data_IF_800025032447
#
_entry.id   IF_800025032447
#
_cell.length_a   1.000
_cell.length_b   1.000
_cell.length_c   1.000
_cell.angle_alpha   90.00
_cell.angle_beta   90.00
_cell.angle_gamma   90.00
#
_symmetry.space_group_name_H-M   'P 1'
#
loop_
_entity.id
_entity.type
_entity.pdbx_description
1 polymer ?
#
# COMPACT_ATOMS: atom_id res chain seq x y z
N UNK A 1 -4.32 3.22 20.64
CA UNK A 1 -3.53 2.32 20.64
C UNK A 1 -2.55 2.35 19.91
N UNK A 2 -1.38 1.49 20.16
CA UNK A 2 -0.01 1.23 19.73
C UNK A 2 0.40 0.44 18.72
N UNK A 3 1.06 1.53 17.48
CA UNK A 3 2.00 0.48 16.80
C UNK A 3 3.49 0.44 16.51
N UNK A 4 3.99 -0.46 16.62
CA UNK A 4 5.31 -0.30 16.93
C UNK A 4 6.06 -1.08 15.09
N UNK A 5 6.46 0.33 14.71
CA UNK A 5 7.23 0.20 12.81
C UNK A 5 8.28 -0.59 13.56
N UNK A 6 8.99 -1.85 13.06
CA UNK A 6 9.71 -2.50 12.88
C UNK A 6 10.64 -2.96 11.59
N UNK A 7 10.05 -2.84 10.60
CA UNK A 7 10.19 -3.20 8.90
C UNK A 7 11.58 -2.47 8.39
N UNK A 8 12.43 -2.59 7.80
CA UNK A 8 13.54 -2.52 7.33
C UNK A 8 13.49 -2.33 5.92
N UNK A 9 12.57 -1.17 5.57
CA UNK A 9 12.71 -1.13 3.85
C UNK A 9 13.76 -0.64 3.72
N UNK A 10 14.69 -0.86 2.07
CA UNK A 10 15.33 -0.54 1.74
C UNK A 10 15.07 -0.44 0.41
N UNK A 11 15.65 0.78 -0.32
CA UNK A 11 15.53 1.43 -1.74
C UNK A 11 14.54 2.81 -1.16
N UNK A 12 14.30 3.00 -2.62
CA UNK A 12 13.06 3.83 -2.84
C UNK A 12 11.72 3.12 -2.17
N UNK A 13 10.94 4.10 -1.74
CA UNK A 13 9.43 3.77 -1.32
C UNK A 13 8.36 4.61 -1.58
N UNK A 14 7.51 4.30 -2.54
CA UNK A 14 6.31 5.02 -2.36
C UNK A 14 5.32 5.05 -1.25
N UNK A 15 5.14 6.08 -0.79
CA UNK A 15 3.81 6.11 0.39
C UNK A 15 2.50 6.56 -0.47
N UNK A 16 1.77 5.94 -0.28
CA UNK A 16 0.27 6.30 -1.05
C UNK A 16 -0.17 6.84 -0.03
N UNK A 17 -1.07 8.05 0.27
CA UNK A 17 -1.73 8.52 1.21
C UNK A 17 -0.45 9.46 2.22
N UNK A 18 0.64 9.68 2.24
CA UNK A 18 1.40 9.90 3.24
C UNK A 18 1.76 11.62 2.91
N UNK A 19 0.22 12.16 3.05
CA UNK A 19 0.10 13.37 3.99
C UNK A 19 -0.23 13.39 5.42
N UNK A 20 -0.35 14.79 6.41
CA UNK A 20 -0.46 14.65 7.51
C UNK A 20 0.54 15.06 8.16
N UNK A 21 0.99 13.86 9.13
CA UNK A 21 2.07 13.06 9.73
C UNK A 21 3.10 12.66 9.19
N UNK A 22 2.66 12.40 7.80
CA UNK A 22 4.08 11.33 6.90
C UNK A 22 4.35 10.32 7.72
N UNK A 23 3.74 9.42 8.55
CA UNK A 23 4.62 8.63 9.20
C UNK A 23 6.06 8.00 9.02
N UNK A 24 5.30 7.37 7.33
CA UNK A 24 6.56 6.86 6.54
C UNK A 24 8.21 7.77 5.94
N UNK A 25 7.43 8.44 6.04
CA UNK A 25 8.23 9.72 5.27
C UNK A 25 9.20 10.11 6.42
N UNK A 26 8.79 10.33 7.75
CA UNK A 26 9.55 10.46 9.07
C UNK A 26 10.77 9.17 9.70
N UNK A 27 10.07 7.98 9.18
CA UNK A 27 10.85 7.13 9.68
C UNK A 27 11.81 6.72 8.50
N UNK A 28 11.64 7.23 7.06
CA UNK A 28 12.80 6.85 5.86
C UNK A 28 12.92 7.64 5.33
N UNK A 29 12.63 8.83 5.62
CA UNK A 29 13.52 10.12 5.24
C UNK A 29 13.46 10.33 3.81
N UNK A 30 14.52 10.40 2.76
CA UNK A 30 14.19 10.85 1.26
C UNK A 30 14.61 9.84 0.40
N UNK A 31 14.22 8.52 1.53
CA UNK A 31 13.81 7.06 0.48
C UNK A 31 12.65 7.35 -0.14
N UNK A 32 11.32 8.34 0.27
CA UNK A 32 10.18 8.43 0.89
C UNK A 32 10.23 9.06 -0.57
N UNK A 33 9.01 9.11 -1.32
CA UNK A 33 8.10 9.73 -2.47
C UNK A 33 6.83 9.45 -1.32
N UNK A 34 6.29 10.74 -0.79
CA UNK A 34 4.71 10.55 -0.34
C UNK A 34 3.68 11.09 -1.35
N UNK A 35 2.85 10.77 -2.06
CA UNK A 35 1.36 11.16 -2.52
C UNK A 35 0.81 11.29 -1.49
N UNK A 36 -0.45 12.54 -2.07
CA UNK A 36 -1.50 12.32 -1.21
C UNK A 36 -2.20 13.64 -2.41
N UNK A 37 -3.87 13.25 -2.03
CA UNK A 37 -4.76 14.05 -3.57
C UNK A 37 -5.17 15.19 -2.66
N UNK A 38 -4.94 15.60 -1.49
CA UNK A 38 -4.94 16.80 -0.57
C UNK A 38 -3.77 17.72 -0.41
N UNK A 39 -3.92 19.04 -0.87
CA UNK A 39 -2.78 19.81 -0.95
C UNK A 39 -2.74 20.07 0.24
N UNK A 40 -3.75 20.34 1.11
CA UNK A 40 -3.40 20.49 2.27
C UNK A 40 -2.94 19.41 3.51
N UNK A 41 -2.78 18.33 3.27
CA UNK A 41 -2.10 17.54 3.99
C UNK A 41 -1.17 17.50 3.84
N UNK A 42 -0.75 17.60 2.10
CA UNK A 42 0.89 17.87 2.07
C UNK A 42 1.76 18.67 2.63
N UNK A 43 0.71 20.24 2.21
CA UNK A 43 1.61 21.03 3.33
C UNK A 43 1.64 21.11 4.51
N UNK A 44 0.68 20.41 5.28
CA UNK A 44 1.16 20.17 6.89
C UNK A 44 1.86 19.14 7.22
N UNK A 45 2.17 18.48 6.20
CA UNK A 45 3.15 17.16 6.61
C UNK A 45 4.56 17.69 6.90
N UNK A 46 5.05 16.82 7.27
CA UNK A 46 6.48 17.14 7.69
C UNK A 46 7.57 17.10 6.56
N UNK A 47 8.58 18.60 6.81
CA UNK A 47 9.80 18.46 5.38
C UNK A 47 11.08 17.44 5.41
N UNK A 48 10.40 16.08 5.04
CA UNK A 48 11.30 15.12 5.94
C UNK A 48 11.38 13.90 4.58
N UNK A 49 10.51 14.33 3.35
CA UNK A 49 10.54 13.55 2.34
C UNK A 49 9.88 14.25 1.20
N UNK A 50 10.31 13.13 -0.40
CA UNK A 50 9.79 14.41 -1.14
C UNK A 50 8.04 13.95 -1.27
N UNK A 51 7.48 15.16 -1.29
CA UNK A 51 5.52 14.99 -1.37
C UNK A 51 5.12 15.25 -2.68
N UNK A 52 4.39 15.00 -3.03
CA UNK A 52 3.74 15.29 -4.78
C UNK A 52 1.86 15.25 -4.41
N UNK A 53 1.46 15.81 -5.34
CA UNK A 53 0.27 16.15 -5.62
C UNK A 53 -0.26 14.74 -6.17
N UNK A 54 -0.80 13.95 -5.84
CA UNK A 54 -1.28 12.77 -6.66
C UNK A 54 -2.60 11.87 -6.26
N UNK A 55 -2.99 11.55 -7.42
CA UNK A 55 -4.47 10.92 -7.25
C UNK A 55 -3.82 9.22 -7.19
N UNK A 56 -3.80 8.44 -6.25
CA UNK A 56 -3.37 7.50 -5.70
C UNK A 56 -4.26 5.91 -7.16
N UNK A 57 -5.72 6.48 -7.49
CA UNK A 57 -6.38 5.82 -8.41
C UNK A 57 -5.69 5.90 -9.79
N UNK A 58 -4.82 7.02 -10.17
CA UNK A 58 -3.82 7.29 -11.12
C UNK A 58 -2.76 7.55 -11.22
N UNK A 59 -1.79 6.47 -11.03
CA UNK A 59 -0.64 7.03 -10.75
C UNK A 59 0.35 7.75 -11.82
N UNK A 60 1.14 8.52 -12.05
CA UNK A 60 1.98 9.28 -12.92
C UNK A 60 3.38 8.50 -12.87
N UNK A 61 3.39 7.65 -12.61
CA UNK A 61 4.88 6.63 -12.30
C UNK A 61 4.70 5.34 -13.02
N UNK A 62 5.97 5.58 -13.77
CA UNK A 62 6.11 4.23 -14.84
C UNK A 62 5.97 3.13 -14.03
N UNK A 63 5.56 1.66 -14.63
CA UNK A 63 5.60 0.43 -14.37
C UNK A 63 7.11 -0.12 -13.55
N UNK A 64 6.82 -0.86 -12.50
CA UNK A 64 8.10 -1.16 -11.70
C UNK A 64 9.07 -0.08 -11.48
N UNK A 65 8.92 0.95 -10.63
CA UNK A 65 9.64 1.81 -10.34
C UNK A 65 10.15 2.02 -9.24
N UNK A 66 9.26 1.50 -7.79
CA UNK A 66 9.51 1.69 -6.65
C UNK A 66 9.94 -0.17 -5.99
N UNK A 67 11.05 0.05 -4.85
CA UNK A 67 11.19 -1.17 -4.18
C UNK A 67 10.53 -1.29 -3.31
N UNK A 68 9.71 -0.31 -2.49
CA UNK A 68 8.69 -0.70 -1.89
C UNK A 68 7.56 0.13 -2.19
N UNK A 69 6.13 0.14 -1.48
CA UNK A 69 5.14 0.63 -1.90
C UNK A 69 4.12 0.38 -0.27
N UNK A 70 3.89 1.93 0.31
CA UNK A 70 3.29 1.68 1.57
C UNK A 70 1.83 2.43 1.30
N UNK A 71 0.56 1.66 2.28
CA UNK A 71 -0.27 2.52 2.48
C UNK A 71 -0.40 2.45 4.28
N UNK A 72 -0.03 3.57 4.65
CA UNK A 72 -0.27 4.00 6.21
C UNK A 72 -2.12 4.61 6.89
N UNK A 73 -2.56 3.39 6.90
CA UNK A 73 -3.54 4.29 7.57
C UNK A 73 -4.89 5.15 6.29
N UNK A 74 -4.61 4.60 4.85
CA UNK A 74 -5.22 5.33 3.76
C UNK A 74 -6.08 4.45 3.53
N UNK A 75 -6.04 3.54 3.07
CA UNK A 75 -7.24 2.46 2.81
C UNK A 75 -8.76 2.90 3.53
N UNK A 76 -8.71 3.28 4.34
CA UNK A 76 -10.07 3.33 5.30
C UNK A 76 -10.59 4.91 4.55
N UNK A 77 -9.93 5.59 4.20
CA UNK A 77 -10.40 6.83 3.87
C UNK A 77 -10.88 6.57 2.20
N UNK A 78 -10.83 5.69 1.39
CA UNK A 78 -11.16 5.12 -0.07
C UNK A 78 -12.33 4.43 0.18
N UNK A 79 -13.24 4.61 -0.71
CA UNK A 79 -14.54 3.93 -1.42
C UNK A 79 -13.32 2.29 -1.71
N UNK A 80 -14.46 1.52 -1.92
CA UNK A 80 -14.22 0.31 -1.97
C UNK A 80 -13.36 0.04 -3.84
N UNK A 81 -14.13 1.16 -4.59
CA UNK A 81 -13.48 1.12 -5.86
C UNK A 81 -12.16 2.02 -5.59
N UNK A 82 -12.08 2.88 -5.61
CA UNK A 82 -10.70 3.40 -5.15
C UNK A 82 -9.71 2.47 -4.25
N UNK A 83 -9.62 2.33 -3.10
CA UNK A 83 -9.22 0.69 -2.80
C UNK A 83 -8.82 -0.26 -3.81
N UNK A 84 -9.42 -0.74 -5.11
CA UNK A 84 -9.13 -1.41 -5.78
C UNK A 84 -8.53 -0.83 -7.09
N UNK A 85 -8.58 -0.09 -7.27
CA UNK A 85 -7.98 1.08 -8.37
C UNK A 85 -5.97 1.68 -7.95
N UNK A 86 -6.26 1.83 -6.78
CA UNK A 86 -5.05 2.07 -6.13
C UNK A 86 -4.59 0.96 -5.74
N UNK A 87 -4.56 -0.30 -5.82
CA UNK A 87 -3.99 -1.30 -4.73
C UNK A 87 -3.11 -1.28 -6.28
N UNK A 88 -4.11 -2.00 -7.46
CA UNK A 88 -3.52 -1.86 -8.58
C UNK A 88 -2.79 -1.39 -9.27
N UNK A 89 -2.97 0.12 -9.18
CA UNK A 89 -1.50 1.06 -9.72
C UNK A 89 -0.28 0.90 -8.84
N UNK A 90 -1.22 0.37 -7.57
CA UNK A 90 0.81 0.81 -6.60
C UNK A 90 1.40 -0.91 -6.47
N UNK A 91 0.76 -1.85 -7.20
CA UNK A 91 1.03 -3.10 -8.16
C UNK A 91 1.89 -2.70 -8.97
N UNK A 92 1.07 -1.77 -9.63
CA UNK A 92 1.90 -1.92 -11.34
C UNK A 92 3.68 -1.01 -11.48
N UNK A 93 3.43 -0.11 -10.07
CA UNK A 93 4.40 0.98 -10.09
C UNK A 93 5.59 -0.04 -9.23
N UNK A 94 5.08 -1.45 -8.57
CA UNK A 94 6.34 -1.65 -6.99
C UNK A 94 6.92 -2.81 -8.34
N UNK A 95 8.21 -2.82 -8.07
CA UNK A 95 8.86 -3.61 -8.81
C UNK A 95 9.33 -5.28 -8.41
N UNK A 96 8.68 -5.97 -9.50
CA UNK A 96 9.16 -7.57 -9.71
C UNK A 96 9.78 -8.16 -8.53
N UNK A 97 9.42 -9.01 -7.47
CA UNK A 97 9.91 -9.69 -6.25
C UNK A 97 9.90 -8.75 -4.73
N UNK A 98 9.13 -7.67 -5.47
CA UNK A 98 9.42 -5.94 -4.38
C UNK A 98 8.52 -6.20 -3.27
N UNK A 99 8.37 -5.30 -2.39
CA UNK A 99 7.23 -5.69 -0.97
C UNK A 99 6.34 -4.46 -1.17
N UNK A 100 5.06 -4.90 -1.11
CA UNK A 100 4.23 -3.93 -0.09
C UNK A 100 3.83 -3.70 0.78
N UNK A 101 3.48 -2.96 1.31
CA UNK A 101 2.84 -2.89 3.10
C UNK A 101 1.75 -1.98 3.48
N UNK A 102 0.86 -2.63 4.33
CA UNK A 102 -0.61 -2.18 4.49
C UNK A 102 -0.50 -1.91 5.91
N UNK A 103 -0.70 -0.95 6.50
CA UNK A 103 -1.59 -1.23 8.15
C UNK A 103 -1.98 0.13 7.99
N UNK A 104 -3.65 -0.58 8.59
CA UNK A 104 -4.83 -0.20 8.73
C UNK A 104 -5.46 -0.68 9.60
N UNK A 105 -6.67 -0.69 9.64
CA UNK A 105 -7.77 -0.86 10.70
C UNK A 105 -9.01 -1.65 10.12
N UNK A 106 -9.72 -2.65 10.70
CA UNK A 106 -10.74 -2.95 10.85
C UNK A 106 -11.67 -2.02 11.07
N UNK A 107 -12.85 -1.53 10.37
CA UNK A 107 -13.96 -0.78 10.04
C UNK A 107 -15.15 -1.44 10.17
N UNK A 108 -15.93 -1.62 11.42
CA UNK A 108 -17.24 -1.74 11.31
C UNK A 108 -18.42 -0.56 11.33
N UNK A 109 -18.98 -0.18 9.79
CA UNK A 109 -19.77 0.70 9.66
C UNK A 109 -20.74 1.10 10.80
N UNK A 110 -20.24 2.00 11.63
CA UNK A 110 -21.16 2.98 12.47
C UNK A 110 -22.10 3.70 12.24
N UNK A 111 -22.52 4.15 10.56
CA UNK A 111 -22.74 5.13 9.63
C UNK A 111 -24.54 5.68 10.72
N UNK A 112 -24.66 7.04 11.04
CA UNK A 112 -23.82 8.22 10.58
C UNK A 112 -22.65 8.66 11.93
N UNK A 113 -22.59 7.54 12.71
CA UNK A 113 -21.26 8.25 13.50
C UNK A 113 -19.94 7.48 13.25
N UNK A 114 -18.96 8.56 13.91
CA UNK A 114 -17.56 8.62 13.10
C UNK A 114 -17.22 7.39 13.41
N UNK A 115 -16.42 6.64 12.85
CA UNK A 115 -15.08 5.62 13.16
C UNK A 115 -14.12 6.86 13.24
N UNK A 116 -13.25 6.37 14.58
CA UNK A 116 -11.90 7.51 15.23
C UNK A 116 -11.07 6.40 15.97
N UNK A 117 -9.66 6.41 15.64
CA UNK A 117 -8.95 5.69 15.81
C UNK A 117 -7.53 6.49 16.83
N UNK A 118 -6.79 6.42 18.16
CA UNK A 118 -6.02 6.74 18.37
C UNK A 118 -4.40 6.44 18.35
N UNK A 119 -3.79 6.41 17.73
CA UNK A 119 -2.39 5.84 17.39
C UNK A 119 -0.96 6.66 18.29
N UNK A 120 -0.32 5.90 19.00
CA UNK A 120 0.98 6.29 19.26
C UNK A 120 1.69 5.24 18.30
N UNK A 121 2.44 5.63 17.37
CA UNK A 121 3.46 5.15 16.57
C UNK A 121 5.02 5.45 17.08
N UNK A 122 5.73 3.76 17.04
CA UNK A 122 7.30 3.98 17.05
C UNK A 122 7.99 3.15 16.35
N UNK A 123 8.86 4.00 16.25
CA UNK A 123 10.64 3.24 15.29
C UNK A 123 11.01 3.45 15.89
N UNK A 124 11.89 2.88 16.25
CA UNK A 124 13.30 3.04 17.11
C UNK A 124 13.48 4.37 18.13
N UNK A 125 13.80 5.43 18.27
CA UNK A 125 13.49 6.69 19.43
C UNK A 125 12.04 7.43 18.37
N UNK A 126 11.34 7.42 17.54
CA UNK A 126 10.66 8.08 17.12
C UNK A 126 9.58 7.32 17.75
N UNK A 127 8.50 8.55 18.19
CA UNK A 127 7.51 8.64 18.54
C UNK A 127 6.63 9.41 17.97
N UNK A 128 5.59 9.13 17.09
CA UNK A 128 4.33 10.06 16.63
C UNK A 128 3.19 9.32 17.45
N UNK A 129 2.34 10.61 18.21
CA UNK A 129 0.73 10.47 18.27
C UNK A 129 -0.37 11.16 17.36
N UNK A 130 -1.00 10.02 16.66
CA UNK A 130 -1.61 10.86 15.73
C UNK A 130 -3.87 10.20 15.96
N UNK A 131 -4.54 10.96 15.52
CA UNK A 131 -5.73 10.17 15.56
C UNK A 131 -6.42 10.64 14.17
N UNK A 132 -6.62 9.21 13.55
CA UNK A 132 -7.39 8.83 12.45
C UNK A 132 -9.43 9.25 12.50
N UNK A 133 -10.10 9.85 11.77
CA UNK A 133 -11.31 9.92 11.87
C UNK A 133 -12.25 9.46 10.42
N UNK A 134 -13.22 8.87 9.99
CA UNK A 134 -14.04 8.55 9.07
C UNK A 134 -15.55 8.53 9.03
N UNK A 135 -16.02 8.61 8.41
CA UNK A 135 -17.52 8.77 8.46
C UNK A 135 -17.70 7.71 7.45
N UNK A 136 -17.83 6.13 7.62
CA UNK A 136 -17.83 5.59 6.44
C UNK A 136 -18.94 4.42 6.20
N UNK A 137 -19.58 4.60 4.99
CA UNK A 137 -20.73 3.63 5.51
C UNK A 137 -20.42 2.45 4.83
N UNK A 138 -19.48 1.83 4.14
CA UNK A 138 -18.72 0.54 4.03
C UNK A 138 -17.54 -0.03 4.99
N UNK A 139 -17.77 -1.29 5.28
CA UNK A 139 -16.92 -2.12 6.46
C UNK A 139 -15.65 -2.35 5.46
N UNK A 140 -14.48 -2.05 6.14
CA UNK A 140 -13.42 -2.23 5.65
C UNK A 140 -13.04 -4.28 6.50
N UNK A 141 -12.01 -4.58 6.38
CA UNK A 141 -11.56 -5.96 7.25
C UNK A 141 -10.31 -6.40 6.39
N UNK A 142 -9.08 -6.72 7.21
CA UNK A 142 -7.97 -6.90 6.66
C UNK A 142 -8.71 -8.08 5.87
N UNK A 143 -9.48 -9.31 5.91
CA UNK A 143 -9.65 -10.15 5.24
C UNK A 143 -10.11 -9.32 3.21
N UNK A 144 -10.99 -8.57 3.81
CA UNK A 144 -11.26 -7.48 2.42
C UNK A 144 -10.05 -7.27 1.78
N UNK A 145 -9.08 -6.54 2.25
CA UNK A 145 -8.01 -5.74 1.84
C UNK A 145 -6.66 -7.09 1.40
N UNK A 146 -6.90 -8.10 1.74
CA UNK A 146 -6.08 -9.33 1.70
C UNK A 146 -6.54 -9.55 0.06
N UNK A 147 -8.08 -9.81 -0.21
CA UNK A 147 -9.11 -10.35 -1.34
C UNK A 147 -8.45 -9.56 -2.50
N UNK A 148 -8.58 -7.74 -2.25
CA UNK A 148 -7.98 -7.43 -2.87
C UNK A 148 -6.66 -7.38 -3.76
N UNK A 149 -5.65 -7.28 -2.76
CA UNK A 149 -4.17 -7.65 -3.26
C UNK A 149 -3.70 -8.90 -3.33
N UNK A 150 -4.35 -10.10 -3.08
CA UNK A 150 -4.08 -11.19 -4.20
C UNK A 150 -5.35 -11.02 -5.87
N UNK A 151 -6.40 -10.01 -5.86
CA UNK A 151 -6.80 -10.08 -7.28
C UNK A 151 -5.84 -8.86 -7.64
N UNK A 152 -4.67 -8.16 -7.29
CA UNK A 152 -3.91 -7.11 -8.11
C UNK A 152 -2.58 -8.05 -8.41
N UNK A 153 -2.30 -9.51 -8.02
CA UNK A 153 -1.76 -10.40 -8.45
C UNK A 153 -0.07 -10.05 -7.41
N UNK A 154 -0.52 -9.70 -5.85
CA UNK A 154 0.25 -9.89 -5.04
C UNK A 154 0.02 -10.73 -3.87
N UNK A 155 1.14 -11.42 -3.72
CA UNK A 155 1.27 -12.55 -3.17
C UNK A 155 1.26 -12.41 -1.26
N UNK A 156 0.73 -12.69 -0.55
CA UNK A 156 0.31 -12.68 0.99
C UNK A 156 1.80 -13.01 1.60
N UNK A 157 2.35 -12.25 2.21
CA UNK A 157 3.73 -13.03 2.72
C UNK A 157 3.09 -13.22 4.44
N UNK A 158 2.80 -12.60 4.70
CA UNK A 158 2.45 -12.13 6.55
C UNK A 158 1.02 -10.84 6.66
N UNK A 159 0.04 -11.47 7.61
CA UNK A 159 -0.99 -10.69 8.21
C UNK A 159 -0.60 -10.71 9.33
N UNK A 160 -0.18 -9.84 9.97
CA UNK A 160 -0.61 -9.55 11.44
C UNK A 160 -2.04 -8.72 11.82
N UNK A 161 -2.46 -9.16 12.84
CA UNK A 161 -3.92 -8.42 13.55
C UNK A 161 -4.08 -8.64 14.87
N UNK A 162 -4.12 -7.31 15.66
CA UNK A 162 -4.05 -6.80 16.75
C UNK A 162 -5.27 -6.01 17.35
N UNK A 163 -6.34 -6.18 17.53
CA UNK A 163 -7.15 -4.57 18.33
C UNK A 163 -7.70 -4.32 17.43
N UNK A 164 -8.20 -5.13 15.95
CA UNK A 164 -9.21 -4.35 15.25
C UNK A 164 -8.23 -3.48 13.77
N UNK A 165 -6.67 -3.74 14.47
CA UNK A 165 -5.42 -3.29 13.40
C UNK A 165 -5.02 -4.33 12.90
N UNK A 166 -4.41 -3.96 11.58
CA UNK A 166 -4.09 -5.24 10.72
C UNK A 166 -2.38 -4.47 10.31
N UNK A 167 -1.46 -5.25 9.97
CA UNK A 167 -0.34 -5.07 9.14
C UNK A 167 -0.08 -6.22 7.86
N UNK A 168 -0.33 -5.86 6.84
CA UNK A 168 -0.35 -6.92 5.84
C UNK A 168 1.03 -6.60 4.99
N UNK A 169 1.96 -7.42 4.60
CA UNK A 169 3.18 -7.76 3.86
C UNK A 169 2.85 -8.72 2.78
N UNK A 170 2.76 -7.87 1.57
CA UNK A 170 2.49 -8.72 0.21
C UNK A 170 3.70 -8.33 -0.61
N UNK A 171 3.80 -9.55 -1.91
CA UNK A 171 5.12 -8.75 -2.45
C UNK A 171 4.45 -9.29 -3.90
N UNK A 172 5.11 -8.26 -5.25
CA UNK A 172 4.86 -8.74 -6.58
C UNK A 172 5.91 -9.54 -6.54
N UNK A 173 4.86 -10.88 -7.20
CA UNK A 173 6.05 -12.40 -7.91
C UNK A 173 7.03 -11.40 -9.09
N UNK A 174 8.06 -12.35 -8.90
CA UNK A 174 9.23 -12.08 -9.80
C UNK A 174 8.64 -12.87 -11.10
N UNK A 175 8.63 -11.70 -12.29
CA UNK A 175 8.45 -13.15 -13.48
C UNK A 175 9.52 -13.90 -14.21
N UNK A 176 9.16 -15.10 -14.07
CA UNK A 176 10.17 -15.96 -14.08
C UNK A 176 10.13 -15.91 -16.05
N UNK A 177 11.20 -15.10 -16.40
CA UNK A 177 11.44 -15.26 -17.47
C UNK A 177 11.95 -16.86 -18.60
N UNK A 178 10.72 -17.56 -18.07
CA UNK A 178 11.53 -18.98 -18.26
C UNK A 178 10.30 -20.19 -18.79
N UNK A 179 9.19 -19.37 -19.60
CA UNK A 179 8.21 -20.24 -20.07
C UNK A 179 7.95 -19.53 -21.70
N UNK A 180 8.96 -18.96 -22.26
CA UNK A 180 8.41 -19.01 -23.88
C UNK A 180 9.50 -20.22 -24.90
N UNK A 181 9.05 -21.90 -24.41
CA UNK A 181 9.56 -22.49 -25.77
C UNK A 181 8.03 -23.20 -25.85
N UNK A 182 7.34 -22.51 -26.30
CA UNK A 182 6.34 -23.05 -27.44
C UNK A 182 7.24 -23.83 -28.32
N UNK A 183 7.41 -25.01 -28.45
CA UNK A 183 7.77 -26.04 -29.56
C UNK A 183 6.93 -26.26 -30.51
N UNK A 184 7.08 -25.35 -31.59
CA UNK A 184 6.74 -25.51 -33.36
C UNK A 184 6.86 -26.73 -33.41
N UNK A 185 6.20 -27.44 -33.26
CA UNK A 185 5.81 -28.85 -33.60
C UNK A 185 5.63 -28.68 -35.40
N UNK A 186 6.70 -28.92 -36.39
CA UNK A 186 6.63 -28.67 -37.62
C UNK A 186 5.81 -30.25 -37.96
N UNK A 187 4.52 -30.53 -38.26
CA UNK A 187 4.21 -31.38 -38.85
C UNK A 187 4.74 -32.20 -40.22
N UNK A 188 5.43 -32.59 -40.69
CA UNK A 188 5.79 -33.23 -41.83
C UNK A 188 4.62 -33.81 -42.33
N UNK A 189 3.69 -33.28 -43.07
CA UNK A 189 3.21 -34.26 -44.10
C UNK A 189 4.08 -34.96 -45.07
N UNK A 190 4.16 -36.12 -44.77
CA UNK A 190 5.03 -37.17 -46.00
C UNK A 190 3.70 -37.73 -46.88
N UNK A 191 3.71 -37.07 -48.16
CA UNK A 191 3.12 -37.84 -49.23
C UNK A 191 3.58 -39.04 -49.61
N UNK A 192 3.25 -40.05 -49.80
CA UNK A 192 3.03 -41.56 -50.67
C UNK A 192 1.88 -41.69 -50.84
#
# INVERSE_FOLDING_TARGET
MTIEIKETLTGSILDIGGGGEAVIGQIYKDRVTAIDNCEEELEEAPDCCSKQLMDATELLFPDDSFDNVTFFYTLMYMTAEEQRKSIREAARVLKAGKWMHIWDCDIRSAYPEPFVIDLDIKSGTLKIHTAYGIVKRDAQSSESVVHLLESAGLRIESLQEKDGQFHIQCRKDKINSGSSKIKSAARKVSGG
#
